data_IF_718520424818
#
_entry.id   IF_718520424818
#
_cell.length_a   1.000
_cell.length_b   1.000
_cell.length_c   1.000
_cell.angle_alpha   90.00
_cell.angle_beta   90.00
_cell.angle_gamma   90.00
#
_symmetry.space_group_name_H-M   'P 1'
#
loop_
_entity.id
_entity.type
_entity.pdbx_description
1 polymer ?
#
# COMPACT_ATOMS: atom_id res chain seq x y z
N UNK A 1 1.95 8.57 -12.35
CA UNK A 1 2.57 7.57 -10.72
C UNK A 1 2.24 6.41 -10.88
N UNK A 2 1.31 5.59 -10.55
CA UNK A 2 1.47 4.17 -10.38
C UNK A 2 2.52 3.70 -11.27
N UNK A 3 2.26 3.74 -12.38
CA UNK A 3 3.12 3.02 -13.60
C UNK A 3 4.83 3.54 -13.34
N UNK A 4 4.88 4.59 -12.89
CA UNK A 4 6.18 4.87 -12.74
C UNK A 4 6.78 4.17 -11.04
N UNK A 5 6.04 4.53 -10.13
CA UNK A 5 6.19 3.79 -8.51
C UNK A 5 6.27 2.36 -8.97
N UNK A 6 6.03 1.58 -9.83
CA UNK A 6 5.72 0.12 -9.76
C UNK A 6 6.93 -0.13 -10.50
N UNK A 7 7.41 0.73 -11.82
CA UNK A 7 8.14 0.59 -12.26
C UNK A 7 9.83 0.66 -11.41
N UNK A 8 9.60 1.53 -10.86
CA UNK A 8 11.05 1.40 -9.04
C UNK A 8 10.52 0.66 -8.12
N UNK A 9 9.46 -0.09 -7.81
CA UNK A 9 9.77 -1.05 -7.05
C UNK A 9 10.03 -2.35 -7.42
N UNK A 10 9.40 -2.93 -8.83
CA UNK A 10 9.84 -3.76 -9.54
C UNK A 10 11.24 -4.75 -8.98
N UNK A 11 12.14 -3.81 -9.35
CA UNK A 11 13.87 -4.42 -8.85
C UNK A 11 13.99 -4.57 -7.68
N UNK A 12 13.55 -3.90 -6.82
CA UNK A 12 13.59 -3.89 -5.20
C UNK A 12 13.22 -5.03 -4.71
N UNK A 13 12.05 -5.48 -5.12
CA UNK A 13 11.12 -6.62 -4.40
C UNK A 13 11.88 -7.80 -4.02
N UNK A 14 12.16 -8.07 -3.04
CA UNK A 14 12.39 -9.36 -2.41
C UNK A 14 11.63 -10.59 -2.69
N UNK A 15 11.90 -11.97 -2.33
CA UNK A 15 11.10 -13.04 -2.98
C UNK A 15 10.22 -13.32 -1.83
N UNK A 16 10.28 -13.08 -0.82
CA UNK A 16 9.31 -13.20 0.29
C UNK A 16 8.52 -11.65 0.25
N UNK A 17 7.52 -11.13 -0.39
CA UNK A 17 6.79 -10.15 -0.24
C UNK A 17 5.08 -10.26 0.49
N UNK A 18 4.88 -9.33 0.77
CA UNK A 18 3.15 -8.96 0.95
C UNK A 18 2.78 -7.81 0.65
N UNK A 19 1.46 -7.68 -0.44
CA UNK A 19 1.43 -6.65 -0.72
C UNK A 19 -0.07 -6.13 0.02
N UNK A 20 0.31 -4.90 0.58
CA UNK A 20 -1.02 -4.29 1.41
C UNK A 20 -1.73 -2.86 0.42
N UNK A 21 -2.74 -3.31 -0.01
CA UNK A 21 -3.60 -2.36 -1.00
C UNK A 21 -4.59 -1.57 -0.53
N UNK A 22 -5.16 -0.47 -0.96
CA UNK A 22 -6.17 0.33 -0.72
C UNK A 22 -6.34 1.43 -1.69
N UNK A 23 -7.61 1.95 -1.71
CA UNK A 23 -7.39 2.89 -2.93
C UNK A 23 -8.93 4.10 -2.49
N UNK A 24 -8.90 5.05 -3.17
CA UNK A 24 -9.80 5.91 -3.13
C UNK A 24 -10.44 5.58 -4.48
N UNK A 25 -11.21 5.92 -4.28
CA UNK A 25 -11.98 5.84 -6.26
C UNK A 25 -11.03 6.57 -7.11
N UNK A 26 -10.80 6.07 -7.83
CA UNK A 26 -10.24 6.65 -8.95
C UNK A 26 -11.06 6.68 -10.37
N UNK A 27 -10.54 7.72 -11.52
CA UNK A 27 -11.08 8.06 -12.51
C UNK A 27 -11.30 7.11 -13.14
N UNK A 28 -10.12 6.43 -13.70
CA UNK A 28 -9.99 4.83 -14.01
C UNK A 28 -9.06 4.17 -13.11
N UNK A 29 -10.73 3.10 -12.84
CA UNK A 29 -9.49 2.21 -11.91
C UNK A 29 -9.31 0.88 -12.59
N UNK A 30 -9.37 0.85 -13.91
CA UNK A 30 -8.45 -0.50 -14.69
C UNK A 30 -6.92 0.17 -14.93
N UNK A 31 -7.16 1.36 -15.27
CA UNK A 31 -5.42 1.82 -15.88
C UNK A 31 -4.89 2.22 -14.78
N UNK A 32 -5.18 2.34 -13.66
CA UNK A 32 -4.57 2.47 -12.16
C UNK A 32 -4.52 1.56 -11.42
N UNK A 33 -4.92 0.24 -11.44
CA UNK A 33 -4.76 -0.94 -11.34
C UNK A 33 -3.95 -2.03 -12.18
N UNK A 34 -3.98 -1.36 -13.46
CA UNK A 34 -2.80 -2.32 -14.03
C UNK A 34 -1.62 -2.32 -14.16
N UNK A 35 -0.55 -1.24 -13.46
CA UNK A 35 0.52 -1.62 -13.37
C UNK A 35 0.86 -2.72 -12.35
N UNK A 36 -0.31 -2.60 -11.24
CA UNK A 36 -0.42 -3.02 -10.08
C UNK A 36 -0.59 -5.25 -10.39
N UNK A 37 -1.21 -5.08 -11.26
CA UNK A 37 -1.41 -6.38 -11.63
C UNK A 37 -0.12 -6.61 -12.73
N UNK A 38 0.23 -6.27 -13.36
CA UNK A 38 1.53 -6.33 -13.83
C UNK A 38 2.51 -6.44 -13.28
N UNK A 39 3.10 -6.09 -12.14
CA UNK A 39 3.69 -6.44 -10.83
C UNK A 39 3.58 -7.76 -10.01
N UNK A 40 2.27 -8.14 -9.83
CA UNK A 40 1.69 -8.91 -9.14
C UNK A 40 2.36 -9.98 -10.20
N UNK A 41 1.88 -10.26 -11.47
CA UNK A 41 1.93 -11.42 -12.25
C UNK A 41 3.54 -11.55 -12.75
N UNK A 42 4.36 -10.31 -12.25
CA UNK A 42 5.93 -10.67 -12.57
C UNK A 42 6.96 -11.09 -11.23
N UNK A 43 6.27 -10.68 -10.17
CA UNK A 43 6.74 -10.70 -8.55
C UNK A 43 5.65 -11.35 -8.27
N UNK A 44 5.27 -12.26 -7.50
CA UNK A 44 4.06 -12.71 -7.52
C UNK A 44 4.19 -12.80 -5.87
N UNK A 45 3.49 -11.65 -4.65
CA UNK A 45 3.43 -11.70 -3.45
C UNK A 45 2.89 -13.25 -2.68
N UNK A 46 3.55 -13.49 -1.55
CA UNK A 46 3.03 -14.53 -0.69
C UNK A 46 1.44 -14.29 -0.59
N UNK A 47 1.04 -12.94 -0.35
CA UNK A 47 -0.21 -12.81 -0.11
C UNK A 47 -0.65 -10.89 -0.51
N UNK A 48 -2.22 -11.05 -1.17
CA UNK A 48 -2.43 -9.78 -1.19
C UNK A 48 -3.55 -9.35 0.02
N UNK A 49 -3.14 -8.16 0.56
CA UNK A 49 -4.03 -8.00 1.57
C UNK A 49 -4.93 -6.57 1.49
N UNK A 50 -6.59 -6.71 0.97
CA UNK A 50 -6.88 -5.70 0.63
C UNK A 50 -7.30 -5.04 1.96
N UNK A 51 -7.23 -3.48 2.38
CA UNK A 51 -8.75 -2.62 3.17
C UNK A 51 -8.69 -1.19 2.21
N UNK A 52 -9.51 -0.84 3.20
CA UNK A 52 -10.18 0.84 3.09
C UNK A 52 -9.38 1.63 3.63
N UNK A 53 -8.53 2.88 3.54
CA UNK A 53 -8.14 3.74 3.66
C UNK A 53 -9.06 4.48 4.69
N UNK A 54 -8.45 4.71 5.72
CA UNK A 54 -9.19 6.16 6.14
C UNK A 54 -9.00 7.30 6.57
N UNK A 55 -9.64 8.17 6.89
CA UNK A 55 -9.82 9.57 7.37
C UNK A 55 -9.47 10.21 6.38
N UNK A 56 -9.17 9.78 4.70
CA UNK A 56 -9.24 10.39 3.60
C UNK A 56 -10.27 11.30 2.92
N UNK A 57 -10.12 12.41 1.86
CA UNK A 57 -11.07 12.98 1.81
C UNK A 57 -12.44 12.61 1.16
N UNK A 58 -11.95 11.23 0.27
CA UNK A 58 -13.06 10.61 0.04
C UNK A 58 -12.91 9.37 0.58
N UNK A 59 -14.11 8.38 0.57
CA UNK A 59 -14.50 7.22 0.99
C UNK A 59 -13.70 6.31 0.19
N UNK A 60 -12.88 5.48 1.10
CA UNK A 60 -11.82 4.41 0.85
C UNK A 60 -12.99 3.22 -0.13
N UNK A 61 -12.23 2.47 -1.06
CA UNK A 61 -13.19 1.52 -1.99
C UNK A 61 -13.05 0.00 -1.18
N UNK A 62 -14.31 -0.46 -1.41
CA UNK A 62 -14.27 -1.78 -0.74
C UNK A 62 -14.56 -2.91 -1.27
N UNK A 63 -14.91 -2.88 -2.72
CA UNK A 63 -14.79 -3.96 -3.80
C UNK A 63 -13.72 -3.41 -4.65
N UNK A 64 -12.36 -3.29 -4.18
CA UNK A 64 -11.55 -2.93 -4.90
C UNK A 64 -11.25 -4.71 -6.07
N UNK A 65 -11.46 -4.21 -7.63
CA UNK A 65 -11.03 -5.55 -8.68
C UNK A 65 -9.92 -5.76 -8.76
N UNK A 66 -9.44 -6.79 -7.29
CA UNK A 66 -8.29 -7.58 -7.25
C UNK A 66 -8.51 -8.41 -6.21
N UNK A 67 -7.85 -9.49 -6.27
CA UNK A 67 -8.21 -10.51 -5.53
C UNK A 67 -7.21 -10.95 -4.47
N UNK A 68 -7.98 -10.90 -3.06
CA UNK A 68 -6.84 -10.75 -2.49
C UNK A 68 -7.80 -11.16 -0.93
N UNK A 69 -6.84 -11.15 0.24
CA UNK A 69 -7.93 -11.51 1.77
C UNK A 69 -7.96 -9.90 2.11
N UNK A 70 -9.41 -9.78 2.32
CA UNK A 70 -10.04 -8.06 2.74
C UNK A 70 -10.46 -8.24 4.11
N UNK A 71 -9.49 -6.72 4.67
CA UNK A 71 -9.73 -6.59 5.84
C UNK A 71 -10.52 -5.24 6.21
N UNK A 72 -11.58 -5.04 6.97
CA UNK A 72 -12.27 -4.23 7.07
C UNK A 72 -11.30 -2.73 7.92
N UNK A 73 -10.06 -3.01 7.89
CA UNK A 73 -9.90 -1.23 8.86
C UNK A 73 -8.22 -1.70 8.05
N UNK A 74 -7.15 -1.10 8.12
CA UNK A 74 -5.49 -0.92 7.93
C UNK A 74 -5.24 -1.48 9.07
N UNK A 75 -5.42 -1.76 10.11
CA UNK A 75 -4.89 -1.83 11.74
C UNK A 75 -5.05 -3.16 11.18
N UNK A 76 -6.05 -3.87 11.43
CA UNK A 76 -6.23 -5.87 11.09
C UNK A 76 -5.27 -6.06 9.78
N UNK A 77 -5.67 -5.52 8.76
CA UNK A 77 -4.25 -6.11 7.99
C UNK A 77 -3.09 -5.66 8.42
N UNK A 78 -2.44 -4.62 8.90
CA UNK A 78 -0.97 -4.78 9.43
C UNK A 78 -1.04 -5.69 11.12
N UNK A 79 -1.97 -6.12 11.71
CA UNK A 79 -1.95 -7.48 12.66
C UNK A 79 -1.88 -8.59 11.65
N UNK A 80 -2.04 -8.99 10.96
CA UNK A 80 -1.87 -9.89 10.26
C UNK A 80 -0.56 -9.88 9.02
N UNK A 81 -0.58 -8.57 8.84
CA UNK A 81 0.85 -8.84 7.99
C UNK A 81 2.01 -8.95 8.85
N UNK A 82 2.15 -8.56 10.16
CA UNK A 82 3.03 -8.74 10.55
C UNK A 82 3.61 -10.40 11.40
N UNK A 83 2.55 -11.04 10.84
CA UNK A 83 2.32 -12.49 11.65
C UNK A 83 2.67 -13.30 10.51
N UNK A 84 3.06 -12.55 9.42
CA UNK A 84 4.10 -13.36 8.09
C UNK A 84 5.42 -13.33 8.34
N UNK A 85 6.06 -14.51 7.45
CA UNK A 85 7.02 -15.21 7.38
C UNK A 85 7.83 -13.91 5.43
N UNK A 86 7.50 -12.73 5.52
CA UNK A 86 8.10 -11.92 4.62
C UNK A 86 9.00 -11.11 5.25
N UNK A 87 9.96 -10.86 3.88
CA UNK A 87 11.05 -9.77 4.39
C UNK A 87 10.63 -8.52 4.03
N UNK A 88 9.31 -8.18 3.24
CA UNK A 88 9.05 -6.81 2.94
C UNK A 88 7.49 -6.80 2.93
N UNK A 89 6.60 -6.14 3.16
CA UNK A 89 5.30 -5.25 3.44
C UNK A 89 5.05 -4.05 2.41
N UNK A 90 4.89 -4.42 1.32
CA UNK A 90 4.52 -3.68 0.22
C UNK A 90 3.22 -2.51 0.42
N UNK A 91 3.29 -1.43 1.19
CA UNK A 91 1.97 -0.63 1.25
C UNK A 91 1.93 0.38 0.12
N UNK A 92 0.56 0.26 -0.75
CA UNK A 92 0.82 1.20 -1.99
C UNK A 92 -1.11 1.55 -2.20
N UNK A 93 -1.27 2.41 -3.69
CA UNK A 93 -2.86 2.91 -3.63
C UNK A 93 -3.11 3.75 -3.04
N UNK A 94 -2.68 4.00 -1.90
CA UNK A 94 -3.19 5.66 -1.46
C UNK A 94 -2.12 6.13 -0.33
N UNK A 95 -1.92 7.17 -0.50
CA UNK A 95 -1.46 8.59 0.37
C UNK A 95 -1.70 8.14 2.08
N UNK A 96 -3.28 8.22 1.98
CA UNK A 96 -3.90 8.04 3.03
C UNK A 96 -3.63 6.68 3.25
N UNK A 97 -3.70 5.50 3.05
CA UNK A 97 -3.30 4.41 3.56
C UNK A 97 -1.76 4.28 3.83
N UNK A 98 -1.22 4.71 3.51
CA UNK A 98 0.24 5.01 3.95
C UNK A 98 0.38 5.42 5.04
N UNK A 99 -0.43 6.87 5.41
CA UNK A 99 -0.41 7.71 6.38
C UNK A 99 -1.11 6.68 7.69
N UNK A 100 -2.54 6.22 7.08
CA UNK A 100 -2.87 5.10 8.31
C UNK A 100 -1.78 4.23 8.95
N UNK A 101 -0.75 3.36 7.97
CA UNK A 101 0.25 2.40 8.57
C UNK A 101 1.11 3.34 9.14
N UNK A 102 1.95 3.95 8.91
CA UNK A 102 2.58 5.41 9.47
C UNK A 102 2.38 5.14 10.88
N UNK A 103 1.33 5.62 10.73
CA UNK A 103 0.23 6.44 12.56
C UNK A 103 0.00 5.11 13.36
N UNK A 104 -0.18 3.62 12.36
CA UNK A 104 0.01 2.25 13.18
C UNK A 104 0.55 1.96 13.61
N UNK A 105 2.29 2.16 13.24
CA UNK A 105 3.60 2.00 13.52
C UNK A 105 4.02 3.03 14.80
N UNK A 106 3.36 4.27 14.60
CA UNK A 106 3.74 5.07 15.48
C UNK A 106 5.09 6.09 15.19
N UNK A 107 4.97 6.11 13.63
CA UNK A 107 6.00 7.16 12.69
C UNK A 107 5.45 8.25 12.50
N UNK A 108 4.74 9.13 13.23
CA UNK A 108 3.71 9.98 12.74
C UNK A 108 3.75 11.19 13.90
N UNK A 109 4.90 11.07 14.55
CA UNK A 109 5.78 12.20 15.04
C UNK A 109 6.15 13.52 14.16
N UNK A 110 6.53 14.83 15.27
CA UNK A 110 6.38 15.89 14.63
C UNK A 110 8.28 15.48 13.86
N UNK A 111 9.46 14.76 14.62
CA UNK A 111 9.88 14.68 14.44
C UNK A 111 10.27 13.59 12.90
N UNK A 112 9.23 12.54 12.74
CA UNK A 112 9.15 11.37 11.96
C UNK A 112 9.44 12.45 10.57
N UNK A 113 8.31 13.29 11.05
CA UNK A 113 7.77 14.09 9.45
C UNK A 113 8.13 15.31 9.34
N UNK A 114 9.47 15.59 10.05
CA UNK A 114 9.88 17.04 9.85
C UNK A 114 11.20 17.12 8.53
N UNK A 115 10.45 18.41 6.94
CA UNK A 115 11.42 17.79 6.34
C UNK A 115 12.33 19.15 6.74
N UNK A 116 13.19 19.17 6.78
CA UNK A 116 14.63 20.61 6.89
C UNK A 116 15.44 20.64 5.79
N UNK A 117 14.66 21.62 5.19
CA UNK A 117 15.24 22.23 4.17
C UNK A 117 17.23 22.35 4.28
N UNK A 118 17.62 21.79 3.44
CA UNK A 118 18.98 21.54 2.84
C UNK A 118 19.10 22.87 2.55
N UNK A 119 20.20 23.44 3.16
CA UNK A 119 20.70 25.28 2.77
C UNK A 119 21.35 24.95 1.54
N UNK A 120 21.34 26.16 0.71
CA UNK A 120 21.11 26.38 -0.90
C UNK A 120 22.33 27.01 -0.94
#
# INVERSE_FOLDING_TARGET
>A
GMRQAVGEIIPRLPEKWCLLFGSSPQTNMEEFLHPIRQMITQKPPQKILLTKPQHGRYPGVENLPLEGTWFPTPEKAIEFAQKMDVDLILVTGSLYLCGNVLQILGFDSDDDLSLLAQPS
#
